data_IF_629130938567
#
_entry.id   IF_629130938567
#
_cell.length_a   1.000
_cell.length_b   1.000
_cell.length_c   1.000
_cell.angle_alpha   90.00
_cell.angle_beta   90.00
_cell.angle_gamma   90.00
#
_symmetry.space_group_name_H-M   'P 1'
#
loop_
_entity.id
_entity.type
_entity.pdbx_description
1 polymer ?
#
# COMPACT_ATOMS: atom_id res chain seq x y z
N UNK A 1 -6.61 -7.72 18.68
CA UNK A 1 -6.33 -6.08 18.69
C UNK A 1 -8.55 -5.96 19.18
N UNK A 2 -8.16 -5.29 20.49
CA UNK A 2 -9.30 -4.96 20.80
C UNK A 2 -9.50 -3.52 20.92
N UNK A 3 -9.02 -3.19 21.08
CA UNK A 3 -8.95 -1.17 20.60
C UNK A 3 -8.99 -0.41 19.45
N UNK A 4 -10.24 0.65 19.15
CA UNK A 4 -10.15 1.73 17.87
C UNK A 4 -8.76 1.84 17.51
N UNK A 5 -8.59 1.31 16.36
CA UNK A 5 -7.09 1.75 15.83
C UNK A 5 -6.02 1.19 15.90
N UNK A 6 -6.38 -0.12 16.86
CA UNK A 6 -5.42 -0.71 16.81
C UNK A 6 -4.97 -1.85 15.53
N UNK A 7 -5.70 -2.38 14.31
CA UNK A 7 -5.61 -2.55 12.91
C UNK A 7 -5.38 -1.19 12.30
N UNK A 8 -5.26 -0.17 12.60
CA UNK A 8 -4.58 0.71 11.44
C UNK A 8 -3.44 0.98 11.78
N UNK A 9 -2.86 0.61 13.22
CA UNK A 9 -1.44 0.73 13.92
C UNK A 9 -0.56 -0.29 13.11
N UNK A 10 -1.35 -1.21 13.46
CA UNK A 10 -0.74 -2.53 12.74
C UNK A 10 -0.18 -2.19 11.23
N UNK A 11 -1.52 -1.87 10.52
CA UNK A 11 -1.26 -1.58 9.14
C UNK A 11 0.10 -0.40 9.11
N UNK A 12 0.44 0.56 9.47
CA UNK A 12 1.74 1.26 9.53
C UNK A 12 2.82 0.51 9.75
N UNK A 13 2.69 -0.32 10.71
CA UNK A 13 4.37 -1.14 11.26
C UNK A 13 4.11 -2.20 9.79
N UNK A 14 3.23 -2.81 9.45
CA UNK A 14 3.32 -3.66 8.45
C UNK A 14 3.74 -2.93 7.05
N UNK A 15 3.21 -1.78 6.84
CA UNK A 15 3.76 -0.97 5.96
C UNK A 15 5.38 -0.45 5.93
N UNK A 16 5.74 -0.17 6.88
CA UNK A 16 7.26 -0.19 7.32
C UNK A 16 7.94 -1.08 7.17
N UNK A 17 7.56 -2.22 7.19
CA UNK A 17 8.34 -3.73 7.15
C UNK A 17 8.24 -4.10 6.00
N UNK A 18 6.85 -4.04 5.08
CA UNK A 18 6.85 -4.18 3.59
C UNK A 18 8.05 -3.04 2.86
N UNK A 19 8.63 -2.05 3.96
CA UNK A 19 9.79 -1.18 3.00
C UNK A 19 10.83 -2.07 3.04
N UNK A 20 11.17 -2.90 4.22
CA UNK A 20 12.23 -3.47 4.80
C UNK A 20 12.14 -4.55 3.24
N UNK A 21 11.31 -5.09 3.18
CA UNK A 21 11.32 -6.41 1.96
C UNK A 21 11.83 -6.00 0.75
N UNK A 22 11.73 -4.65 0.68
CA UNK A 22 11.49 -4.32 -0.58
C UNK A 22 13.34 -4.08 -0.51
N UNK A 23 14.07 -3.53 0.51
CA UNK A 23 15.01 -3.48 0.53
C UNK A 23 15.97 -5.10 0.07
N UNK A 24 15.82 -5.81 0.65
CA UNK A 24 15.59 -6.98 1.48
C UNK A 24 15.81 -8.19 -0.49
N UNK A 25 15.03 -7.80 -0.97
CA UNK A 25 14.52 -8.31 -2.55
C UNK A 25 14.97 -7.75 -3.75
N UNK A 26 15.22 -6.22 -3.01
CA UNK A 26 16.12 -5.36 -4.35
C UNK A 26 14.81 -5.13 -4.95
N UNK A 27 13.68 -4.72 -4.70
CA UNK A 27 12.27 -4.38 -5.68
C UNK A 27 12.69 -3.54 -6.29
N UNK A 28 13.58 -2.34 -5.93
CA UNK A 28 13.46 -0.85 -6.44
C UNK A 28 14.30 -0.64 -7.03
N UNK A 29 15.25 -1.64 -7.15
CA UNK A 29 16.47 -1.81 -7.99
C UNK A 29 16.73 -1.92 -9.61
N UNK A 30 14.85 -1.85 -10.55
CA UNK A 30 15.07 -1.86 -11.64
C UNK A 30 13.66 -1.37 -11.62
N UNK A 31 14.17 0.15 -11.81
CA UNK A 31 13.14 1.39 -12.42
C UNK A 31 12.57 0.79 -13.71
N UNK A 32 11.72 1.36 -14.26
CA UNK A 32 10.83 1.41 -15.60
C UNK A 32 11.74 2.72 -16.07
N UNK A 33 12.30 2.38 -17.31
CA UNK A 33 12.64 3.41 -18.49
C UNK A 33 11.52 4.42 -18.39
N UNK A 34 11.90 5.84 -18.03
CA UNK A 34 11.05 6.86 -18.72
C UNK A 34 10.07 7.37 -17.49
N UNK A 35 10.13 6.78 -16.42
CA UNK A 35 9.41 6.79 -15.13
C UNK A 35 10.10 8.24 -14.52
N UNK A 36 9.36 9.02 -13.61
CA UNK A 36 10.17 10.14 -12.85
C UNK A 36 10.42 9.25 -11.84
N UNK A 37 10.84 9.99 -10.83
CA UNK A 37 11.46 9.41 -9.07
C UNK A 37 9.96 9.44 -8.58
N UNK A 38 9.38 10.39 -9.15
CA UNK A 38 7.76 10.57 -8.20
C UNK A 38 6.91 8.97 -8.50
N UNK A 39 7.26 8.80 -9.92
CA UNK A 39 6.77 7.60 -10.66
C UNK A 39 6.74 6.60 -9.65
N UNK A 40 8.14 6.17 -9.72
CA UNK A 40 8.95 4.99 -8.98
C UNK A 40 8.41 4.77 -7.01
N UNK A 41 8.58 6.29 -6.80
CA UNK A 41 8.08 6.40 -4.90
C UNK A 41 7.15 6.22 -4.78
N UNK A 42 5.59 6.23 -6.40
CA UNK A 42 4.18 5.67 -5.88
C UNK A 42 4.32 4.22 -6.20
N UNK A 43 5.13 3.42 -7.02
CA UNK A 43 4.98 1.81 -7.49
C UNK A 43 5.64 1.49 -5.90
N UNK A 44 6.40 2.37 -5.57
CA UNK A 44 6.86 1.55 -3.65
C UNK A 44 6.31 1.38 -2.85
N UNK A 45 5.22 2.62 -2.76
CA UNK A 45 4.32 3.03 -1.94
C UNK A 45 3.62 1.73 -2.07
N UNK A 46 2.64 1.59 -3.25
CA UNK A 46 1.60 0.89 -3.68
C UNK A 46 2.04 -0.76 -3.15
N UNK A 47 3.21 -0.98 -3.78
CA UNK A 47 3.97 -2.55 -3.22
C UNK A 47 3.91 -2.56 -1.16
N UNK A 48 4.00 -1.41 -0.88
CA UNK A 48 4.35 -1.62 0.60
C UNK A 48 2.89 -1.89 1.11
N UNK A 49 1.80 -1.45 0.48
CA UNK A 49 0.57 -0.86 0.86
C UNK A 49 0.30 -3.13 0.86
N UNK A 50 0.62 -3.36 -0.47
CA UNK A 50 -0.03 -4.71 -0.75
C UNK A 50 0.53 -5.27 0.15
N UNK A 51 1.86 -5.41 0.63
CA UNK A 51 2.97 -6.00 1.19
C UNK A 51 2.03 -6.08 2.99
N UNK A 52 1.51 -5.14 3.23
CA UNK A 52 0.76 -4.90 4.48
C UNK A 52 -0.98 -5.39 4.27
N UNK A 53 -1.27 -5.15 3.48
CA UNK A 53 -2.68 -6.12 3.19
C UNK A 53 -2.72 -7.92 3.59
N UNK A 54 -1.21 -8.15 2.47
CA UNK A 54 -1.31 -9.69 2.78
C UNK A 54 -0.87 -9.98 4.70
N UNK A 55 0.00 -9.31 5.14
CA UNK A 55 0.21 -9.55 6.70
C UNK A 55 -1.11 -9.29 7.00
N UNK A 56 -2.11 -8.57 6.97
CA UNK A 56 -3.30 -8.91 7.69
C UNK A 56 -4.13 -10.12 7.11
N UNK A 57 -4.04 -10.45 5.66
CA UNK A 57 -4.72 -11.31 5.61
C UNK A 57 -4.30 -12.71 6.68
N UNK A 58 -2.47 -12.47 6.37
CA UNK A 58 -2.57 -13.82 7.44
C UNK A 58 -2.35 -14.28 8.76
N UNK A 59 -2.98 -12.84 9.08
CA UNK A 59 -3.21 -12.56 10.37
C UNK A 59 -4.22 -12.52 11.00
N UNK A 60 -5.46 -12.42 10.17
CA UNK A 60 -7.02 -11.96 10.36
C UNK A 60 -7.49 -13.04 11.13
N UNK A 61 -6.99 -14.47 10.99
CA UNK A 61 -7.41 -15.63 12.10
C UNK A 61 -7.26 -15.59 13.46
N UNK A 62 -5.81 -15.11 13.57
CA UNK A 62 -4.88 -15.45 14.87
C UNK A 62 -5.38 -13.65 15.32
N UNK A 63 -5.53 -13.02 14.68
CA UNK A 63 -5.65 -11.78 15.80
C UNK A 63 -7.63 -11.07 15.71
N UNK A 64 -7.96 -11.42 15.21
CA UNK A 64 -9.60 -11.80 14.88
C UNK A 64 -9.81 -10.37 14.76
N UNK A 65 -9.34 -10.75 13.02
CA UNK A 65 -9.53 -9.33 12.28
C UNK A 65 -10.79 -9.52 11.88
N UNK A 66 -11.77 -8.51 11.88
CA UNK A 66 -13.30 -8.10 11.14
C UNK A 66 -13.26 -7.28 10.24
N UNK A 67 -14.04 -6.86 9.52
CA UNK A 67 -14.74 -5.52 8.37
C UNK A 67 -14.72 -4.73 9.20
N UNK A 68 -15.05 -4.53 10.70
CA UNK A 68 -14.71 -3.49 11.12
C UNK A 68 -13.23 -2.52 11.07
N UNK A 69 -12.21 -3.90 11.66
CA UNK A 69 -11.08 -3.64 11.03
C UNK A 69 -10.21 -3.44 9.90
N UNK A 70 -10.90 -4.03 9.48
CA UNK A 70 -10.18 -4.01 7.60
C UNK A 70 -10.43 -2.85 7.26
N UNK A 71 -12.33 -2.14 7.07
CA UNK A 71 -12.98 -0.29 7.08
C UNK A 71 -11.44 0.36 7.74
N UNK A 72 -11.62 -0.10 8.78
CA UNK A 72 -10.44 1.35 9.75
C UNK A 72 -8.94 1.12 9.03
N UNK A 73 -8.29 0.15 8.56
CA UNK A 73 -7.55 0.10 7.58
C UNK A 73 -7.18 0.76 6.52
N UNK A 74 -8.57 0.63 5.39
CA UNK A 74 -8.83 1.28 3.97
C UNK A 74 -9.25 3.02 4.58
N UNK A 75 -9.60 2.90 5.65
CA UNK A 75 -9.86 4.16 5.95
C UNK A 75 -8.53 5.01 5.99
N UNK A 76 -7.59 4.61 7.16
CA UNK A 76 -6.22 5.18 7.04
C UNK A 76 -5.31 5.61 5.93
N UNK A 77 -5.09 4.18 5.00
CA UNK A 77 -5.05 4.23 3.65
C UNK A 77 -5.07 5.53 2.65
N UNK A 78 -6.72 5.80 3.09
CA UNK A 78 -7.44 6.83 2.29
C UNK A 78 -6.77 8.03 2.92
N UNK A 79 -6.51 7.97 4.09
CA UNK A 79 -6.20 9.51 4.77
C UNK A 79 -4.50 9.97 4.07
N UNK A 80 -3.95 8.65 4.12
CA UNK A 80 -2.79 9.04 3.88
C UNK A 80 -2.15 9.03 2.40
N UNK A 81 -3.15 8.90 1.55
CA UNK A 81 -3.08 9.30 0.46
C UNK A 81 -2.54 10.83 -0.19
N UNK A 82 -1.97 11.07 -1.16
CA UNK A 82 -1.54 11.84 -1.58
C UNK A 82 -2.38 13.10 -1.93
N UNK A 83 -3.62 12.52 -2.62
CA UNK A 83 -5.22 13.39 -3.46
C UNK A 83 -5.85 13.59 -1.77
N UNK A 84 -5.79 13.25 -0.91
CA UNK A 84 -6.48 13.68 0.44
C UNK A 84 -5.38 14.69 1.49
N UNK A 85 -4.23 14.52 1.87
CA UNK A 85 -3.36 15.23 2.08
C UNK A 85 -3.38 16.49 1.36
N UNK A 86 -3.59 16.82 0.28
CA UNK A 86 -3.76 17.97 -0.56
C UNK A 86 -5.31 18.72 -0.53
N UNK A 87 -5.61 18.05 -0.11
CA UNK A 87 -7.10 17.73 -0.31
C UNK A 87 -7.34 18.39 -1.92
N UNK A 88 -6.87 16.99 -2.76
CA UNK A 88 -6.97 17.10 -4.05
C UNK A 88 -6.58 18.58 -4.91
N UNK A 89 -5.79 19.02 -3.89
CA UNK A 89 -5.06 20.53 -4.64
C UNK A 89 -4.01 20.48 -5.05
N UNK A 90 -3.33 19.19 -5.20
CA UNK A 90 -1.75 18.36 -5.75
C UNK A 90 -2.13 18.87 -6.83
N UNK A 91 -1.08 18.79 -7.82
CA UNK A 91 -0.73 18.18 -8.98
C UNK A 91 0.05 16.40 -8.82
N UNK A 92 -1.25 15.61 -9.22
CA UNK A 92 -0.60 14.42 -9.76
C UNK A 92 0.68 13.94 -9.60
N UNK A 93 1.13 14.79 -10.43
CA UNK A 93 2.52 14.40 -11.30
C UNK A 93 3.65 14.68 -9.85
N UNK A 94 2.97 15.05 -8.92
CA UNK A 94 4.11 15.57 -7.81
C UNK A 94 3.79 14.59 -6.41
N UNK A 95 2.87 13.76 -6.85
CA UNK A 95 2.46 12.64 -5.86
C UNK A 95 4.28 11.79 -5.82
N UNK A 96 4.33 10.87 -4.39
CA UNK A 96 5.44 10.47 -4.08
C UNK A 96 4.66 8.84 -3.38
N UNK A 97 3.18 9.13 -2.90
CA UNK A 97 2.72 8.15 -2.24
C UNK A 97 1.86 7.07 -2.94
N UNK A 98 1.13 8.23 -4.10
CA UNK A 98 -0.20 7.81 -4.80
C UNK A 98 -1.47 7.99 -4.61
N UNK A 99 -2.26 8.02 -5.17
CA UNK A 99 -3.81 8.32 -4.69
C UNK A 99 -4.59 7.29 -3.90
N UNK A 100 -5.30 8.12 -2.97
CA UNK A 100 -5.95 7.12 -2.05
C UNK A 100 -6.79 6.15 -2.40
N UNK A 101 -7.65 5.95 -3.78
CA UNK A 101 -7.61 5.09 -4.51
C UNK A 101 -6.96 4.15 -4.93
N UNK A 102 -5.50 4.66 -5.29
CA UNK A 102 -4.60 3.37 -6.01
C UNK A 102 -3.92 2.46 -4.51
N UNK A 103 -4.02 3.20 -3.76
CA UNK A 103 -3.16 2.83 -1.98
C UNK A 103 -4.65 1.83 -1.59
N UNK A 104 -6.01 1.93 -1.41
CA UNK A 104 -6.82 1.12 -1.29
C UNK A 104 -7.01 0.06 -1.81
N UNK A 105 -6.62 -0.08 -2.98
CA UNK A 105 -6.79 -1.03 -4.24
C UNK A 105 -5.73 -2.02 -4.10
N UNK A 106 -4.52 -1.72 -3.99
CA UNK A 106 -3.52 -2.45 -3.47
C UNK A 106 -3.23 -2.82 -2.35
N UNK A 107 -3.61 -2.11 -1.41
CA UNK A 107 -4.02 -2.61 0.36
C UNK A 107 -5.28 -3.75 0.15
N UNK A 108 -6.28 -3.94 -1.02
CA UNK A 108 -6.92 -4.65 -0.99
C UNK A 108 -6.69 -6.38 -1.33
N UNK A 109 -6.24 -5.98 -2.57
CA UNK A 109 -5.10 -6.80 -3.73
C UNK A 109 -4.71 -8.16 -2.91
N UNK A 110 -3.46 -7.69 -1.72
CA UNK A 110 -2.80 -7.86 -1.00
C UNK A 110 -3.83 -8.96 -0.05
N UNK A 111 -4.64 -7.80 0.55
CA UNK A 111 -6.00 -8.46 1.86
C UNK A 111 -6.16 -9.75 1.16
N UNK A 112 -7.05 -9.74 0.07
CA UNK A 112 -7.96 -10.85 -0.58
C UNK A 112 -7.16 -11.59 -0.83
N UNK A 113 -5.93 -12.25 -1.66
CA UNK A 113 -5.07 -12.64 -2.09
C UNK A 113 -4.61 -13.41 -1.23
N UNK A 114 -3.72 -12.81 -0.09
CA UNK A 114 -3.24 -13.38 0.60
C UNK A 114 -1.20 -13.84 0.51
N UNK A 115 -1.32 -13.23 -1.22
CA UNK A 115 0.23 -13.88 -1.64
C UNK A 115 0.79 -12.37 -2.17
N UNK A 116 2.03 -12.25 -1.44
CA UNK A 116 2.77 -11.10 -1.85
C UNK A 116 3.51 -11.63 -3.76
N UNK A 117 3.14 -12.40 -4.26
CA UNK A 117 3.65 -12.52 -5.37
C UNK A 117 2.50 -11.51 -6.39
N UNK A 118 0.81 -11.02 -5.95
CA UNK A 118 0.04 -10.17 -6.33
C UNK A 118 0.97 -8.78 -5.96
N UNK A 119 1.74 -8.43 -5.37
CA UNK A 119 2.25 -7.11 -5.38
C UNK A 119 3.57 -6.62 -6.02
N UNK A 120 3.70 -7.40 -7.00
CA UNK A 120 4.38 -6.63 -8.11
C UNK A 120 3.82 -5.56 -9.15
N UNK A 121 3.97 -4.02 -8.30
CA UNK A 121 3.58 -3.08 -8.93
C UNK A 121 4.76 -2.82 -10.19
N UNK A 122 5.45 -3.20 -10.33
CA UNK A 122 6.55 -2.89 -11.67
C UNK A 122 6.25 -3.73 -12.63
N UNK A 123 5.57 -5.08 -12.43
CA UNK A 123 4.57 -5.75 -13.23
C UNK A 123 3.83 -5.20 -14.02
N UNK A 124 2.60 -3.74 -13.56
CA UNK A 124 2.48 -3.06 -14.45
C UNK A 124 2.84 -2.36 -15.23
N UNK A 125 3.02 -1.96 -16.45
CA UNK A 125 3.80 -1.64 -16.72
C UNK A 125 3.06 0.05 -16.90
N UNK A 126 2.11 -0.30 -17.39
CA UNK A 126 1.09 1.27 -17.87
C UNK A 126 1.41 1.81 -16.41
N UNK A 127 1.81 2.88 -15.89
CA UNK A 127 1.67 3.50 -14.31
C UNK A 127 0.26 3.98 -14.70
N UNK A 128 -0.59 4.18 -15.77
CA UNK A 128 -1.74 4.79 -15.12
C UNK A 128 -2.64 3.29 -15.08
N UNK A 129 -2.59 2.77 -15.03
CA UNK A 129 -2.97 0.87 -14.45
C UNK A 129 -2.65 0.75 -12.99
N UNK A 130 -2.08 1.80 -12.54
CA UNK A 130 -1.98 1.26 -10.94
C UNK A 130 -2.73 2.06 -10.43
#
# INVERSE_FOLDING_TARGET
LNAPGDFAQGYVIAHEVGHHVQKLIGAMDHPIAGESQNQTSVRTELQADCFAGVWGHVKQASLQIDDADLREALNAAHQIGDDTLSQGRGDPSQYTHGTSEQRMRWFKRGFDSGDARQCDTWGVRDYNQL
#
